data_IF_626127410214
#
_entry.id   IF_626127410214
#
_cell.length_a   1.000
_cell.length_b   1.000
_cell.length_c   1.000
_cell.angle_alpha   90.00
_cell.angle_beta   90.00
_cell.angle_gamma   90.00
#
_symmetry.space_group_name_H-M   'P 1'
#
loop_
_entity.id
_entity.type
_entity.pdbx_description
1 polymer ?
#
# COMPACT_ATOMS: atom_id res chain seq x y z
N UNK A 1 10.14 -11.43 13.07
CA UNK A 1 8.94 -10.78 13.40
C UNK A 1 7.83 -11.16 13.92
N UNK A 2 7.68 -12.75 14.00
CA UNK A 2 5.93 -13.73 14.84
C UNK A 2 6.31 -13.41 16.06
N UNK A 3 7.36 -13.72 16.57
CA UNK A 3 7.76 -13.99 18.11
C UNK A 3 7.70 -12.62 18.71
N UNK A 4 7.71 -11.22 18.07
CA UNK A 4 8.40 -9.88 18.78
C UNK A 4 7.12 -9.00 18.52
N UNK A 5 5.05 -9.54 18.48
CA UNK A 5 4.37 -8.87 18.33
C UNK A 5 4.26 -9.25 19.87
N UNK A 6 4.51 -7.89 20.56
CA UNK A 6 4.31 -7.60 22.09
C UNK A 6 4.48 -6.16 22.79
N UNK A 7 4.00 -5.91 24.01
CA UNK A 7 3.88 -4.71 24.24
C UNK A 7 5.27 -3.72 23.89
N UNK A 8 6.24 -4.69 24.33
CA UNK A 8 7.71 -3.98 24.78
C UNK A 8 8.25 -3.63 23.49
N UNK A 9 8.28 -4.54 22.35
CA UNK A 9 8.16 -3.82 20.72
C UNK A 9 7.69 -2.87 20.51
N UNK A 10 5.90 -2.78 20.70
CA UNK A 10 5.35 -1.78 20.12
C UNK A 10 5.43 -0.36 20.45
N UNK A 11 5.80 -0.36 21.98
CA UNK A 11 5.99 0.90 22.73
C UNK A 11 7.13 1.57 22.94
N UNK A 12 8.37 0.11 22.90
CA UNK A 12 9.30 0.71 23.45
C UNK A 12 10.03 0.21 25.17
N UNK A 13 10.98 0.76 25.42
CA UNK A 13 11.35 0.62 27.24
C UNK A 13 12.21 1.31 27.41
N UNK A 14 11.38 2.68 27.93
CA UNK A 14 12.65 3.70 28.41
C UNK A 14 12.47 4.89 27.29
N UNK A 15 14.16 4.64 26.78
CA UNK A 15 14.78 5.60 25.77
C UNK A 15 14.47 4.95 24.95
N UNK A 16 14.18 3.88 24.47
CA UNK A 16 14.08 2.68 23.47
C UNK A 16 12.79 3.16 22.64
N UNK A 17 12.81 3.69 21.61
CA UNK A 17 11.55 3.90 20.16
C UNK A 17 10.68 2.90 20.09
N UNK A 18 9.53 2.53 20.38
CA UNK A 18 8.83 1.25 19.88
C UNK A 18 8.37 1.72 18.01
N UNK A 19 7.51 0.30 17.67
CA UNK A 19 7.10 0.44 16.30
C UNK A 19 6.17 1.76 16.29
N UNK A 20 5.41 1.90 17.13
CA UNK A 20 4.17 2.61 17.48
C UNK A 20 4.92 4.54 17.19
N UNK A 21 6.00 4.51 17.45
CA UNK A 21 6.76 5.93 17.32
C UNK A 21 7.41 6.12 16.07
N UNK A 22 7.22 4.64 14.71
CA UNK A 22 7.98 5.14 13.40
C UNK A 22 6.60 6.34 12.55
N UNK A 23 6.89 6.62 11.78
CA UNK A 23 6.18 7.36 10.65
C UNK A 23 5.75 8.62 11.01
N UNK A 24 5.98 9.48 11.45
CA UNK A 24 5.51 10.68 12.75
C UNK A 24 4.78 11.43 11.84
N UNK A 25 5.42 11.46 10.42
CA UNK A 25 4.82 12.90 9.51
C UNK A 25 3.85 12.11 8.75
N UNK A 26 3.50 10.95 8.80
CA UNK A 26 2.17 10.24 7.72
C UNK A 26 1.56 9.47 8.49
N UNK A 27 1.92 8.79 9.54
CA UNK A 27 1.12 7.84 10.46
C UNK A 27 -0.15 8.33 10.80
N UNK A 28 -0.83 9.17 10.96
CA UNK A 28 -1.95 9.73 11.18
C UNK A 28 -3.32 9.21 10.06
N UNK A 29 -2.38 9.06 9.03
CA UNK A 29 -2.99 8.37 7.55
C UNK A 29 -2.93 7.25 7.58
N UNK A 30 -2.74 5.87 8.54
CA UNK A 30 -2.59 4.72 8.02
C UNK A 30 -3.25 4.12 9.50
N UNK A 31 -3.22 2.95 9.50
CA UNK A 31 -3.90 2.18 10.43
C UNK A 31 -2.55 1.57 10.92
N UNK A 32 -2.22 1.68 12.26
CA UNK A 32 -1.13 0.52 12.66
C UNK A 32 -1.73 -0.69 12.65
N UNK A 33 -0.88 -1.35 11.99
CA UNK A 33 -1.34 -2.98 11.65
C UNK A 33 -0.53 -3.92 12.55
N UNK A 34 -1.21 -4.67 13.92
CA UNK A 34 -0.75 -5.73 14.47
C UNK A 34 -0.44 -7.50 13.14
N UNK A 35 0.62 -7.86 13.18
CA UNK A 35 0.95 -9.13 12.36
C UNK A 35 0.64 -10.35 13.45
N UNK A 36 0.85 -11.32 12.49
CA UNK A 36 0.68 -12.29 13.46
C UNK A 36 1.20 -12.54 14.95
N UNK A 37 0.36 -13.47 16.26
CA UNK A 37 0.98 -13.85 16.94
C UNK A 37 0.43 -13.22 18.17
N UNK A 38 -0.27 -11.96 18.06
CA UNK A 38 -0.94 -11.00 19.60
C UNK A 38 -1.63 -11.44 20.08
N UNK A 39 -2.39 -12.64 19.78
CA UNK A 39 -3.51 -13.27 20.05
C UNK A 39 -3.23 -15.20 20.85
N UNK A 40 -2.29 -15.33 20.98
CA UNK A 40 -1.76 -16.54 21.31
C UNK A 40 -0.57 -16.16 22.52
N UNK A 41 -0.63 -16.85 23.64
CA UNK A 41 0.88 -16.41 24.25
C UNK A 41 1.97 -16.75 23.89
N UNK A 42 3.08 -15.90 24.40
CA UNK A 42 4.26 -15.75 24.04
C UNK A 42 4.96 -16.67 24.65
N UNK A 43 6.03 -17.23 23.35
CA UNK A 43 6.93 -18.29 23.38
C UNK A 43 5.77 -19.59 22.19
N UNK A 44 4.53 -19.50 22.30
CA UNK A 44 3.50 -20.38 21.58
C UNK A 44 4.14 -20.44 20.00
N UNK A 45 4.73 -19.61 19.10
CA UNK A 45 4.58 -19.46 17.57
C UNK A 45 5.78 -20.20 17.56
N UNK A 46 7.08 -20.67 18.41
CA UNK A 46 7.78 -21.02 18.20
C UNK A 46 7.56 -22.81 18.32
N UNK A 47 6.98 -23.25 18.95
CA UNK A 47 6.75 -24.25 18.96
C UNK A 47 5.44 -25.11 18.13
N UNK A 48 5.41 -24.05 17.48
CA UNK A 48 4.17 -24.80 16.01
C UNK A 48 2.75 -24.91 16.44
N UNK A 49 2.54 -24.39 17.86
CA UNK A 49 1.14 -24.33 18.51
C UNK A 49 0.73 -23.52 17.95
N UNK A 50 -0.28 -23.49 16.76
CA UNK A 50 -1.24 -22.58 15.72
C UNK A 50 -2.48 -23.12 16.18
N UNK A 51 -3.07 -23.87 17.20
CA UNK A 51 -3.87 -24.12 17.52
C UNK A 51 -4.30 -22.72 18.18
N UNK A 52 -4.28 -22.13 19.13
CA UNK A 52 -4.95 -21.03 19.55
C UNK A 52 -4.92 -19.77 18.72
N UNK A 53 -4.35 -19.49 17.41
CA UNK A 53 -4.36 -18.66 16.38
C UNK A 53 -5.73 -18.49 16.11
N UNK A 54 -6.22 -17.16 16.04
CA UNK A 54 -7.60 -16.87 15.85
C UNK A 54 -8.85 -16.57 16.75
N UNK A 55 -7.97 -16.37 18.08
CA UNK A 55 -8.69 -16.19 18.91
C UNK A 55 -9.41 -14.70 19.29
N UNK A 56 -8.70 -13.51 18.50
CA UNK A 56 -9.05 -12.32 17.98
C UNK A 56 -9.21 -11.83 19.38
N UNK A 57 -7.84 -12.17 20.19
CA UNK A 57 -8.14 -11.56 21.60
C UNK A 57 -6.56 -11.52 21.84
N UNK A 58 -6.51 -9.83 22.61
CA UNK A 58 -5.12 -9.52 23.06
C UNK A 58 -4.32 -10.64 24.46
N UNK A 59 -3.31 -11.22 24.01
CA UNK A 59 -3.22 -12.13 25.13
C UNK A 59 -1.92 -11.79 26.11
N UNK A 60 -2.50 -12.26 27.09
CA UNK A 60 -2.00 -11.41 28.64
C UNK A 60 -0.43 -11.76 28.87
N UNK A 61 0.63 -12.41 28.40
CA UNK A 61 1.97 -12.56 28.46
C UNK A 61 2.41 -11.77 27.79
N UNK A 62 1.64 -11.32 26.41
CA UNK A 62 2.68 -10.47 25.61
C UNK A 62 2.22 -8.78 25.74
N UNK A 63 0.57 -8.81 26.55
CA UNK A 63 0.12 -7.19 26.66
C UNK A 63 0.15 -7.38 28.14
N UNK A 64 0.89 -7.37 29.32
CA UNK A 64 1.03 -7.16 30.14
C UNK A 64 0.64 -6.40 31.23
N UNK A 65 0.46 -4.93 30.56
CA UNK A 65 -0.15 -3.22 30.72
C UNK A 65 -1.73 -3.47 30.61
N UNK A 66 -2.22 -3.87 29.85
CA UNK A 66 -3.67 -3.97 29.30
C UNK A 66 -4.13 -5.09 30.06
N UNK A 67 -5.48 -4.73 31.03
CA UNK A 67 -6.17 -5.44 32.07
C UNK A 67 -7.78 -4.91 31.60
N UNK A 68 -8.18 -5.87 32.00
CA UNK A 68 -9.82 -6.32 32.08
C UNK A 68 -10.34 -7.45 31.01
N UNK A 69 -11.51 -7.06 30.61
CA UNK A 69 -11.97 -8.06 30.09
C UNK A 69 -11.41 -8.03 28.41
N UNK A 70 -11.01 -9.19 27.59
CA UNK A 70 -11.12 -9.24 26.16
C UNK A 70 -11.67 -7.80 25.45
N UNK A 71 -12.40 -6.96 25.62
CA UNK A 71 -12.93 -5.70 25.10
C UNK A 71 -12.38 -4.59 25.36
N UNK A 72 -12.33 -4.38 27.08
CA UNK A 72 -11.43 -3.66 27.28
C UNK A 72 -10.27 -3.65 27.35
N UNK A 73 -9.37 -4.85 27.50
CA UNK A 73 -7.98 -4.87 27.30
C UNK A 73 -7.78 -4.65 25.67
N UNK A 74 -7.89 -4.94 24.68
CA UNK A 74 -7.79 -4.81 22.96
C UNK A 74 -8.42 -3.06 22.44
N UNK A 75 -9.76 -2.60 23.55
CA UNK A 75 -9.59 -0.79 24.08
C UNK A 75 -8.62 0.14 24.23
N UNK A 76 -8.27 -0.41 25.53
CA UNK A 76 -7.03 0.00 26.12
C UNK A 76 -5.86 0.14 25.02
N UNK A 77 -5.13 -0.90 24.26
CA UNK A 77 -4.64 -1.14 23.21
C UNK A 77 -4.61 0.06 22.14
N UNK A 78 -6.16 -0.08 21.37
CA UNK A 78 -6.24 0.64 20.50
C UNK A 78 -6.26 2.05 20.63
N UNK A 79 -6.59 2.76 21.93
CA UNK A 79 -6.59 3.72 22.42
C UNK A 79 -5.11 4.47 22.25
N UNK A 80 -4.01 2.93 23.40
CA UNK A 80 -2.68 3.58 23.30
C UNK A 80 -2.27 4.04 21.92
N UNK A 81 -2.35 3.16 20.75
CA UNK A 81 -1.92 3.04 19.52
C UNK A 81 -2.53 4.61 18.53
N UNK A 82 -3.78 5.16 19.08
CA UNK A 82 -4.05 6.12 18.62
C UNK A 82 -3.30 7.63 19.53
N UNK A 83 -3.12 7.55 20.54
CA UNK A 83 -2.40 8.32 21.46
C UNK A 83 -1.18 8.21 20.89
N UNK A 84 -0.40 8.16 19.78
CA UNK A 84 0.67 8.03 19.38
C UNK A 84 0.45 8.20 17.83
N UNK A 85 -0.92 8.95 17.61
CA UNK A 85 -1.04 9.58 16.16
C UNK A 85 -1.70 8.99 14.99
N UNK A 86 -1.29 7.55 15.80
CA UNK A 86 -2.15 6.68 14.37
C UNK A 86 -3.65 6.95 14.05
N UNK A 87 -4.16 6.51 12.69
CA UNK A 87 -5.68 6.42 12.22
C UNK A 87 -6.50 5.44 13.19
N UNK A 88 -5.82 4.22 13.54
CA UNK A 88 -6.18 3.48 13.82
C UNK A 88 -5.34 2.26 14.91
N UNK A 89 -6.12 1.24 14.60
CA UNK A 89 -5.48 -0.45 15.12
C UNK A 89 -6.27 -1.36 14.24
N UNK A 90 -5.12 -2.14 13.71
CA UNK A 90 -5.68 -3.15 12.51
C UNK A 90 -4.83 -4.60 13.23
N UNK A 91 -5.60 -5.59 13.13
CA UNK A 91 -5.33 -6.66 13.76
C UNK A 91 -5.35 -8.44 12.41
N UNK A 92 -4.10 -9.05 12.41
CA UNK A 92 -3.79 -9.98 11.61
C UNK A 92 -4.68 -10.86 12.06
N UNK A 93 -5.44 -11.72 11.30
CA UNK A 93 -6.23 -12.56 11.44
C UNK A 93 -5.97 -14.43 10.96
N UNK A 94 -6.09 -15.26 11.72
CA UNK A 94 -5.92 -16.37 11.46
C UNK A 94 -7.15 -17.55 10.38
N UNK A 95 -6.53 -17.42 9.16
CA UNK A 95 -8.13 -17.72 8.38
C UNK A 95 -8.33 -19.58 8.80
N UNK A 96 -9.30 -19.85 9.81
CA UNK A 96 -9.71 -20.81 10.82
C UNK A 96 -11.18 -20.57 10.59
N UNK A 97 -11.68 -22.22 11.22
CA UNK A 97 -13.39 -22.58 11.53
C UNK A 97 -13.40 -21.25 13.06
N UNK A 98 -12.83 -21.71 13.67
CA UNK A 98 -12.50 -21.02 15.09
C UNK A 98 -11.10 -21.18 15.69
N UNK A 99 -10.48 -20.59 16.88
CA UNK A 99 -9.40 -20.51 17.87
C UNK A 99 -9.40 -22.35 18.23
N UNK A 100 -10.28 -22.91 18.75
CA UNK A 100 -10.36 -24.16 19.73
C UNK A 100 -11.40 -24.80 18.66
N UNK A 101 -11.55 -26.12 19.00
CA UNK A 101 -12.20 -27.61 18.42
C UNK A 101 -13.99 -27.29 18.80
N UNK A 102 -14.44 -27.10 20.07
CA UNK A 102 -15.89 -26.83 20.32
C UNK A 102 -16.37 -25.69 19.28
N UNK A 103 -15.45 -24.27 19.25
CA UNK A 103 -16.37 -23.61 18.28
C UNK A 103 -16.45 -23.60 16.83
N UNK A 104 -15.65 -24.33 16.53
CA UNK A 104 -15.36 -24.79 14.94
C UNK A 104 -16.92 -25.45 14.66
N UNK A 105 -18.04 -25.79 15.64
CA UNK A 105 -18.98 -26.23 15.02
C UNK A 105 -19.81 -25.31 14.33
N UNK A 106 -19.47 -23.98 15.00
CA UNK A 106 -20.62 -22.75 14.30
C UNK A 106 -19.80 -21.39 14.12
N UNK A 107 -18.81 -22.04 12.83
CA UNK A 107 -17.64 -20.65 12.97
C UNK A 107 -18.19 -19.41 12.51
N UNK A 108 -19.86 -19.32 12.30
CA UNK A 108 -20.56 -17.93 11.89
C UNK A 108 -20.84 -17.48 13.37
N UNK A 109 -21.00 -17.66 14.10
CA UNK A 109 -21.55 -16.94 15.57
C UNK A 109 -19.93 -16.90 16.36
N UNK A 110 -19.22 -17.61 16.03
CA UNK A 110 -17.72 -17.27 16.75
C UNK A 110 -17.34 -16.03 15.93
N UNK A 111 -17.14 -15.99 14.78
CA UNK A 111 -16.84 -14.64 13.87
C UNK A 111 -17.67 -13.52 14.44
N UNK A 112 -18.91 -13.69 14.28
CA UNK A 112 -19.66 -12.47 14.59
C UNK A 112 -19.64 -11.66 15.79
N UNK A 113 -18.79 -12.96 16.89
CA UNK A 113 -18.64 -12.51 18.02
C UNK A 113 -17.75 -11.78 18.55
N UNK A 114 -16.58 -11.98 17.42
CA UNK A 114 -14.95 -11.74 17.65
C UNK A 114 -14.88 -10.11 17.12
N UNK A 115 -15.97 -10.17 15.83
CA UNK A 115 -16.59 -8.91 15.16
C UNK A 115 -17.26 -7.79 15.63
N UNK A 116 -17.95 -8.37 16.81
CA UNK A 116 -18.89 -7.73 17.72
C UNK A 116 -17.34 -6.56 18.58
N UNK A 117 -16.57 -7.68 19.72
CA UNK A 117 -15.64 -7.63 20.20
C UNK A 117 -14.88 -6.36 19.85
N UNK A 118 -14.01 -6.64 18.86
CA UNK A 118 -13.43 -6.01 17.73
C UNK A 118 -14.07 -4.26 17.59
N UNK A 119 -15.24 -4.46 17.30
CA UNK A 119 -16.07 -2.78 16.73
C UNK A 119 -16.16 -2.27 18.25
N UNK A 120 -16.67 -3.21 19.29
CA UNK A 120 -16.48 -2.23 20.78
C UNK A 120 -15.03 -2.00 21.07
N UNK A 121 -14.02 -2.20 20.86
CA UNK A 121 -12.65 -2.19 21.17
C UNK A 121 -11.91 -1.28 20.34
N UNK A 122 -12.85 -0.50 19.18
CA UNK A 122 -12.51 0.73 18.11
C UNK A 122 -11.09 0.41 17.04
N UNK A 123 -11.05 -0.99 16.94
CA UNK A 123 -10.06 -1.74 16.52
C UNK A 123 -10.94 -1.48 14.64
N UNK A 124 -10.32 -0.75 13.99
CA UNK A 124 -10.64 -0.36 12.33
C UNK A 124 -10.50 -1.21 11.14
N UNK A 125 -9.73 -2.51 11.26
CA UNK A 125 -9.23 -3.34 9.99
C UNK A 125 -8.87 -4.81 10.26
N UNK A 126 -9.10 -5.78 10.09
CA UNK A 126 -8.66 -6.91 9.94
C UNK A 126 -7.63 -7.19 8.61
N UNK A 127 -6.88 -8.29 9.01
CA UNK A 127 -6.21 -8.40 7.90
C UNK A 127 -5.94 -10.08 8.48
N UNK A 128 -7.35 -10.75 6.97
CA UNK A 128 -7.45 -11.91 7.16
C UNK A 128 -6.43 -13.10 6.29
N UNK A 129 -5.06 -13.70 6.92
CA UNK A 129 -4.20 -14.37 5.84
C UNK A 129 -4.35 -15.77 5.82
N UNK A 130 -3.37 -16.70 6.39
CA UNK A 130 -3.00 -17.81 6.22
C UNK A 130 -3.63 -19.00 6.86
N UNK A 131 -4.25 -20.02 6.90
CA UNK A 131 -4.74 -20.82 8.05
C UNK A 131 -5.50 -22.15 6.95
N UNK A 132 -6.14 -23.35 7.59
CA UNK A 132 -6.93 -23.73 7.06
C UNK A 132 -8.36 -23.60 6.04
N UNK A 133 -8.83 -22.11 6.37
CA UNK A 133 -9.59 -21.99 6.19
C UNK A 133 -9.26 -21.11 4.37
N UNK A 134 -8.27 -20.23 4.45
CA UNK A 134 -7.12 -19.67 3.67
C UNK A 134 -7.76 -19.67 1.83
N UNK A 135 -8.06 -21.13 1.27
CA UNK A 135 -8.55 -21.02 0.00
C UNK A 135 -10.20 -21.33 0.39
N UNK A 136 -10.71 -21.13 1.41
CA UNK A 136 -12.37 -21.41 1.27
C UNK A 136 -12.74 -20.17 0.78
N UNK A 137 -13.56 -19.65 -0.04
CA UNK A 137 -14.39 -18.17 -0.93
C UNK A 137 -15.31 -18.04 0.12
N UNK A 138 -16.33 -19.00 0.65
CA UNK A 138 -17.33 -18.90 0.63
C UNK A 138 -17.31 -18.29 2.53
N UNK A 139 -16.51 -19.19 3.47
CA UNK A 139 -15.89 -18.26 4.62
C UNK A 139 -15.58 -16.99 4.37
N UNK A 140 -14.85 -16.87 3.61
CA UNK A 140 -13.92 -15.24 3.65
C UNK A 140 -15.20 -14.28 3.14
N UNK A 141 -16.30 -14.33 2.10
CA UNK A 141 -17.01 -14.21 1.93
C UNK A 141 -18.29 -13.78 3.54
N UNK A 142 -18.51 -14.70 4.37
CA UNK A 142 -19.32 -14.68 5.48
C UNK A 142 -18.34 -13.57 6.17
N UNK A 143 -17.04 -13.89 6.28
CA UNK A 143 -16.51 -12.70 7.85
C UNK A 143 -17.13 -11.17 6.43
N UNK A 144 -16.82 -10.76 5.16
CA UNK A 144 -16.91 -9.72 5.18
C UNK A 144 -18.07 -8.92 5.44
N UNK A 145 -19.30 -10.47 4.92
CA UNK A 145 -20.35 -10.14 5.37
C UNK A 145 -21.19 -9.91 6.74
N UNK A 146 -20.36 -10.13 7.63
CA UNK A 146 -20.75 -10.33 9.33
C UNK A 146 -19.79 -9.38 9.65
N UNK A 147 -19.27 -8.46 9.46
CA UNK A 147 -17.91 -7.19 9.62
C UNK A 147 -19.15 -5.90 9.04
N UNK A 148 -20.04 -6.22 7.72
CA UNK A 148 -20.50 -5.07 7.45
C UNK A 148 -22.04 -5.23 8.32
N UNK A 149 -22.34 -6.62 8.30
CA UNK A 149 -23.53 -6.70 9.38
C UNK A 149 -23.10 -6.08 11.29
N UNK A 150 -22.50 -6.39 11.51
CA UNK A 150 -22.25 -6.28 13.08
C UNK A 150 -21.05 -5.40 13.43
N UNK A 151 -20.52 -4.88 12.63
CA UNK A 151 -18.98 -4.29 13.26
C UNK A 151 -18.76 -3.28 12.13
N UNK A 152 -19.34 -2.42 11.08
CA UNK A 152 -19.28 -1.77 9.79
C UNK A 152 -18.06 -1.26 9.85
N UNK A 153 -17.26 -0.58 11.32
CA UNK A 153 -16.11 -0.04 11.44
C UNK A 153 -15.10 -0.61 11.35
N UNK A 154 -15.29 -1.83 11.08
CA UNK A 154 -13.52 -2.94 10.93
C UNK A 154 -13.81 -3.34 9.23
N UNK A 155 -13.48 -2.67 8.71
CA UNK A 155 -12.65 -3.49 7.30
C UNK A 155 -12.06 -4.52 7.15
N UNK A 156 -12.15 -5.76 6.49
CA UNK A 156 -11.56 -7.05 6.68
C UNK A 156 -10.92 -7.08 5.08
N UNK A 157 -9.60 -6.86 5.21
CA UNK A 157 -8.67 -7.42 4.14
C UNK A 157 -8.68 -9.26 3.72
N UNK A 158 -8.49 -9.51 2.61
CA UNK A 158 -8.13 -11.31 2.20
C UNK A 158 -7.62 -10.98 1.57
N UNK A 159 -6.63 -12.43 1.66
CA UNK A 159 -6.05 -12.66 0.37
C UNK A 159 -6.12 -14.54 -0.45
N UNK A 160 -5.82 -14.71 -1.25
CA UNK A 160 -5.87 -15.68 -1.73
C UNK A 160 -6.65 -16.23 -2.94
N UNK A 161 -8.05 -15.56 -2.48
CA UNK A 161 -9.05 -15.68 -3.42
C UNK A 161 -9.48 -14.96 -4.61
N UNK A 162 -8.77 -14.45 -5.37
CA UNK A 162 -8.66 -13.42 -6.79
C UNK A 162 -10.18 -13.10 -7.04
N UNK A 163 -10.65 -14.49 -7.51
CA UNK A 163 -12.36 -14.12 -8.22
C UNK A 163 -12.98 -13.99 -7.26
N UNK A 164 -12.83 -13.56 -5.99
CA UNK A 164 -13.64 -13.25 -4.66
C UNK A 164 -13.76 -11.70 -4.50
N UNK A 165 -12.64 -10.57 -5.30
CA UNK A 165 -12.13 -9.70 -4.97
C UNK A 165 -13.27 -8.79 -4.68
N UNK A 166 -14.40 -8.75 -5.36
CA UNK A 166 -15.70 -7.87 -5.52
C UNK A 166 -16.74 -8.19 -4.12
N UNK A 167 -16.28 -9.45 -3.50
CA UNK A 167 -16.78 -9.70 -2.37
C UNK A 167 -16.42 -9.02 -0.92
N UNK A 168 -15.02 -9.07 -1.27
CA UNK A 168 -14.12 -8.20 -0.07
C UNK A 168 -13.91 -6.43 0.16
N UNK A 169 -13.49 -6.23 1.53
CA UNK A 169 -13.41 -5.28 1.17
C UNK A 169 -12.06 -4.25 0.72
N UNK A 170 -10.97 -5.25 1.26
CA UNK A 170 -9.79 -4.85 0.63
C UNK A 170 -9.36 -6.69 0.02
N UNK A 171 -8.27 -6.72 -0.99
CA UNK A 171 -7.82 -7.48 -1.38
C UNK A 171 -6.19 -7.25 -1.43
N UNK A 172 -5.17 -7.63 -1.00
CA UNK A 172 -4.00 -7.82 -0.78
C UNK A 172 -3.17 -8.17 -1.96
N UNK A 173 -2.67 -7.50 -2.27
CA UNK A 173 -1.59 -8.54 -4.00
C UNK A 173 -0.37 -9.13 -3.24
N UNK A 174 -0.45 -9.47 -1.76
CA UNK A 174 0.56 -10.32 -1.08
C UNK A 174 1.76 -9.45 -0.77
N UNK A 175 2.82 -10.27 0.11
CA UNK A 175 4.03 -9.69 0.35
C UNK A 175 5.28 -9.83 -0.79
N UNK A 176 5.21 -8.44 -1.06
CA UNK A 176 6.57 -8.96 -1.79
C UNK A 176 8.06 -9.03 -0.84
N UNK A 177 8.13 -10.49 -1.48
CA UNK A 177 9.46 -11.21 -1.17
C UNK A 177 10.43 -10.51 -1.68
N UNK A 178 10.50 -10.15 -2.36
CA UNK A 178 12.06 -10.07 -3.45
C UNK A 178 12.37 -8.79 -4.01
N UNK A 179 13.48 -8.11 -4.41
CA UNK A 179 13.46 -6.90 -5.05
C UNK A 179 12.96 -6.47 -6.14
N UNK A 180 12.28 -7.47 -6.87
CA UNK A 180 11.90 -7.53 -8.52
C UNK A 180 10.04 -7.34 -7.73
N UNK A 181 10.00 -6.30 -6.68
CA UNK A 181 8.74 -5.57 -6.28
C UNK A 181 7.33 -4.60 -7.42
N UNK A 182 8.03 -4.14 -8.18
CA UNK A 182 7.32 -3.59 -9.13
C UNK A 182 6.81 -4.39 -9.83
N UNK A 183 7.36 -5.46 -10.67
CA UNK A 183 6.34 -6.51 -12.13
C UNK A 183 5.81 -7.15 -11.57
N UNK A 184 6.01 -7.72 -9.85
CA UNK A 184 5.41 -8.83 -9.16
C UNK A 184 3.73 -8.04 -8.74
N UNK A 185 4.28 -6.75 -8.49
CA UNK A 185 2.92 -6.18 -7.70
C UNK A 185 1.80 -5.55 -8.80
N UNK A 186 2.44 -4.91 -10.07
CA UNK A 186 1.74 -5.03 -11.23
C UNK A 186 1.11 -6.45 -11.88
N UNK A 187 1.69 -7.25 -11.93
CA UNK A 187 0.83 -8.55 -12.38
C UNK A 187 0.06 -9.32 -11.24
N UNK A 188 0.08 -8.73 -10.32
CA UNK A 188 -1.03 -9.28 -9.09
C UNK A 188 -2.00 -8.34 -9.03
N UNK A 189 -1.71 -7.04 -9.25
CA UNK A 189 -3.10 -5.69 -9.71
C UNK A 189 -3.52 -5.99 -11.21
N UNK A 190 -2.97 -6.78 -12.58
CA UNK A 190 -3.85 -6.76 -13.77
C UNK A 190 -4.30 -7.96 -13.53
N UNK A 191 -3.95 -9.28 -12.67
CA UNK A 191 -5.11 -10.29 -12.42
C UNK A 191 -6.49 -10.00 -11.56
N UNK A 192 -6.65 -8.76 -10.75
CA UNK A 192 -8.18 -8.26 -10.01
C UNK A 192 -8.80 -7.56 -10.44
N UNK A 193 -8.05 -6.65 -11.87
CA UNK A 193 -9.01 -5.84 -12.63
C UNK A 193 -9.98 -5.96 -13.44
N UNK A 194 -9.88 -7.09 -13.76
CA UNK A 194 -11.24 -7.84 -14.82
C UNK A 194 -12.64 -7.73 -13.76
N UNK A 195 -12.65 -7.69 -12.43
CA UNK A 195 -13.90 -7.54 -11.76
C UNK A 195 -14.58 -6.70 -11.49
N UNK A 196 -15.53 -6.66 -10.28
CA UNK A 196 -16.08 -5.44 -10.17
C UNK A 196 -16.12 -5.79 -8.77
N UNK A 197 -16.54 -4.60 -7.97
CA UNK A 197 -16.74 -4.45 -6.39
C UNK A 197 -18.19 -4.92 -6.39
N UNK A 198 -18.78 -5.65 -5.40
CA UNK A 198 -19.86 -5.97 -5.18
C UNK A 198 -20.91 -5.96 -3.89
N UNK A 199 -20.56 -7.08 -3.11
CA UNK A 199 -20.68 -7.30 -1.59
C UNK A 199 -19.57 -6.16 -0.74
N UNK A 200 -18.75 -5.72 -0.90
CA UNK A 200 -17.61 -5.59 -0.51
C UNK A 200 -16.76 -4.59 -1.19
N UNK A 201 -16.21 -3.67 -0.69
CA UNK A 201 -15.44 -2.42 -1.42
C UNK A 201 -14.32 -2.55 -2.25
N UNK A 202 -14.13 -3.80 -2.93
CA UNK A 202 -12.98 -4.24 -3.86
C UNK A 202 -11.90 -3.39 -4.15
N UNK A 203 -11.41 -2.90 -3.09
CA UNK A 203 -10.14 -2.30 -2.61
C UNK A 203 -9.23 -3.27 -3.26
N UNK A 204 -7.90 -2.46 -3.74
CA UNK A 204 -6.74 -3.16 -4.00
C UNK A 204 -5.70 -2.75 -2.89
N UNK A 205 -5.11 -3.82 -1.93
CA UNK A 205 -4.06 -2.88 -1.21
C UNK A 205 -2.24 -3.73 -1.86
N UNK A 206 -1.85 -2.28 -2.08
CA UNK A 206 -1.00 -2.23 -2.83
C UNK A 206 0.59 -1.99 -1.99
N UNK A 207 1.15 -3.12 -1.44
CA UNK A 207 2.41 -2.90 -0.23
C UNK A 207 3.41 -2.84 -1.19
N UNK A 208 4.16 -1.75 -0.27
CA UNK A 208 5.54 -1.46 -0.59
C UNK A 208 5.75 -0.71 -1.59
N UNK A 209 5.08 -0.50 -2.43
CA UNK A 209 4.83 0.54 -4.10
C UNK A 209 3.45 1.36 -3.80
N UNK A 210 4.29 2.89 -3.12
CA UNK A 210 3.00 3.75 -3.36
C UNK A 210 2.85 4.66 -4.46
N UNK A 211 3.49 4.47 -5.61
CA UNK A 211 3.20 5.14 -6.59
C UNK A 211 2.46 4.46 -7.51
N UNK A 212 2.67 2.82 -7.27
CA UNK A 212 1.78 2.41 -8.60
C UNK A 212 0.02 2.49 -8.04
N UNK A 213 0.43 2.31 -6.15
CA UNK A 213 -0.99 2.42 -5.77
C UNK A 213 -1.78 4.15 -5.98
N UNK A 214 -1.24 5.10 -6.16
CA UNK A 214 -1.11 6.32 -6.45
C UNK A 214 -1.73 6.31 -7.87
N UNK A 215 -0.96 5.85 -8.66
CA UNK A 215 -1.37 5.60 -10.11
C UNK A 215 -2.56 5.04 -10.62
N UNK A 216 -2.60 3.76 -9.63
CA UNK A 216 -3.95 2.87 -10.48
C UNK A 216 -5.31 2.95 -9.47
N UNK A 217 -5.18 3.76 -7.89
CA UNK A 217 -6.51 4.03 -7.44
C UNK A 217 -6.41 3.03 -6.52
N UNK A 218 -5.33 2.53 -6.18
CA UNK A 218 -5.39 1.35 -4.69
C UNK A 218 -4.80 1.80 -3.69
N UNK A 219 -5.40 1.30 -2.42
CA UNK A 219 -5.26 1.60 -1.35
C UNK A 219 -3.36 0.95 -1.07
N UNK A 220 -2.71 1.49 -0.19
CA UNK A 220 -1.37 1.54 0.67
C UNK A 220 -1.20 0.70 1.63
N UNK A 221 -0.46 -0.07 1.66
CA UNK A 221 0.13 -0.65 2.23
C UNK A 221 1.93 -0.47 2.72
N UNK A 222 2.05 -0.61 3.85
CA UNK A 222 3.80 -0.70 4.06
C UNK A 222 3.45 -1.70 5.28
N UNK A 223 4.45 -2.35 4.59
CA UNK A 223 4.14 -3.97 4.98
C UNK A 223 5.57 -4.11 5.72
N UNK A 224 6.71 -3.72 5.48
CA UNK A 224 8.43 -3.31 6.14
C UNK A 224 8.26 -3.00 7.18
N UNK A 225 8.40 -2.96 8.27
CA UNK A 225 9.43 -1.85 9.12
C UNK A 225 10.42 -1.00 8.88
N UNK A 226 10.12 0.27 8.94
CA UNK A 226 11.73 0.77 8.33
C UNK A 226 13.45 0.53 9.42
N UNK A 227 13.05 -0.67 9.81
CA UNK A 227 14.67 -0.88 10.97
C UNK A 227 15.44 -1.79 9.97
N UNK A 228 16.36 -1.27 9.50
CA UNK A 228 18.21 -1.69 9.31
C UNK A 228 18.30 -1.86 10.76
N UNK A 229 18.03 -2.43 11.75
CA UNK A 229 19.02 -2.82 12.92
C UNK A 229 18.07 -3.62 13.79
N UNK A 230 18.18 -3.86 14.94
CA UNK A 230 17.98 -4.66 15.81
C UNK A 230 16.61 -4.15 16.37
N UNK A 231 15.36 -5.07 16.66
CA UNK A 231 14.11 -4.84 17.07
C UNK A 231 14.26 -3.88 18.00
N UNK A 232 13.53 -2.87 18.62
CA UNK A 232 12.80 -2.40 19.94
C UNK A 232 13.62 -2.93 21.39
N UNK A 233 13.20 -4.22 21.29
CA UNK A 233 13.80 -4.81 22.76
C UNK A 233 15.79 -5.03 22.46
N UNK A 234 16.45 -4.68 21.29
CA UNK A 234 18.12 -5.01 21.44
C UNK A 234 17.82 -6.61 20.93
N UNK A 235 17.04 -7.32 20.05
CA UNK A 235 17.22 -8.67 19.32
C UNK A 235 17.50 -8.46 17.67
N UNK A 236 18.36 -8.65 16.86
CA UNK A 236 18.64 -8.73 16.02
C UNK A 236 17.33 -8.91 14.93
N UNK A 237 16.48 -8.08 14.10
CA UNK A 237 15.57 -8.41 13.02
C UNK A 237 16.03 -9.02 11.90
N UNK A 238 15.71 -10.30 11.94
CA UNK A 238 16.14 -11.06 10.70
C UNK A 238 14.94 -11.30 9.46
N UNK A 239 14.02 -10.82 9.54
CA UNK A 239 12.53 -10.95 9.07
C UNK A 239 13.13 -10.85 7.73
N UNK A 240 13.28 -9.37 7.19
CA UNK A 240 13.51 -8.98 5.50
C UNK A 240 14.80 -8.96 5.17
N UNK A 241 15.22 -9.43 3.97
CA UNK A 241 16.45 -9.07 3.21
C UNK A 241 16.25 -7.55 2.82
N UNK A 242 17.16 -6.31 2.92
CA UNK A 242 17.28 -5.15 2.32
C UNK A 242 17.86 -5.30 1.12
N UNK A 243 16.62 -5.06 0.23
CA UNK A 243 16.45 -4.51 -1.28
C UNK A 243 17.44 -3.39 -1.72
N UNK A 244 17.53 -3.39 -2.74
CA UNK A 244 17.93 -2.35 -3.41
C UNK A 244 16.59 -1.28 -3.69
N UNK A 245 15.45 -1.44 -3.59
CA UNK A 245 14.14 -1.04 -3.52
C UNK A 245 13.49 -0.77 -2.54
N UNK A 246 13.94 -0.60 -1.12
CA UNK A 246 13.38 -0.93 0.20
C UNK A 246 12.56 0.02 0.44
N UNK A 247 11.49 0.57 0.47
CA UNK A 247 10.54 1.24 1.13
C UNK A 247 11.12 2.19 2.01
N UNK A 248 11.60 1.44 2.93
CA UNK A 248 12.74 2.80 4.05
C UNK A 248 13.17 3.57 3.80
N UNK A 249 13.88 3.15 2.19
CA UNK A 249 14.92 4.64 1.60
C UNK A 249 13.94 5.68 0.86
N UNK A 250 12.41 5.07 0.62
CA UNK A 250 11.35 5.91 0.04
C UNK A 250 10.15 6.50 0.41
N UNK A 251 10.75 6.83 2.19
CA UNK A 251 9.29 7.21 2.55
C UNK A 251 8.98 7.96 2.29
N UNK A 252 9.41 9.31 1.66
CA UNK A 252 8.67 10.18 0.83
C UNK A 252 7.54 10.10 0.02
N UNK A 253 7.94 9.05 -0.92
CA UNK A 253 7.08 8.34 -1.85
C UNK A 253 5.67 7.95 -0.98
N UNK A 254 5.76 7.23 0.34
CA UNK A 254 4.86 7.08 1.04
C UNK A 254 3.75 8.03 1.22
N UNK A 255 4.45 9.06 1.78
CA UNK A 255 3.97 10.36 2.46
C UNK A 255 3.22 11.11 1.22
N UNK A 256 3.96 11.16 0.25
CA UNK A 256 2.93 11.63 -1.16
C UNK A 256 1.77 11.48 -1.58
N UNK A 257 2.12 9.51 -1.47
CA UNK A 257 0.91 9.04 -2.01
C UNK A 257 -0.47 8.93 -1.25
N UNK A 258 -0.30 9.07 0.29
CA UNK A 258 -1.20 8.88 1.57
C UNK A 258 -1.67 10.33 1.39
N UNK A 259 -0.84 11.54 1.02
CA UNK A 259 -0.95 12.83 0.90
C UNK A 259 -2.24 12.98 -0.59
N UNK A 260 -1.91 12.11 -1.32
CA UNK A 260 -2.77 12.65 -2.46
C UNK A 260 -4.18 11.57 -2.32
N UNK A 261 -4.09 10.39 -1.84
CA UNK A 261 -5.13 9.75 -1.08
C UNK A 261 -6.42 10.94 -0.52
N UNK A 262 -6.19 12.07 0.39
CA UNK A 262 -6.26 12.94 0.99
C UNK A 262 -7.23 13.79 0.01
N UNK A 263 -6.74 13.43 -1.38
CA UNK A 263 -7.71 14.34 -2.48
C UNK A 263 -8.33 13.76 -3.19
N UNK A 264 -8.19 12.38 -3.78
CA UNK A 264 -8.29 11.18 -4.32
C UNK A 264 -8.55 10.02 -3.93
N UNK A 265 -9.50 9.64 -2.71
CA UNK A 265 -9.08 8.50 -2.14
C UNK A 265 -9.36 7.09 -3.23
N UNK A 266 -8.55 6.12 -2.64
CA UNK A 266 -8.89 4.80 -3.58
C UNK A 266 -10.10 4.38 -3.62
N UNK A 267 -9.96 3.58 -4.80
CA UNK A 267 -11.57 3.45 -5.74
C UNK A 267 -11.54 1.74 -5.84
N UNK A 268 -12.52 0.65 -5.33
CA UNK A 268 -12.53 -0.81 -5.83
C UNK A 268 -12.32 -0.77 -7.12
N UNK A 269 -12.34 -2.14 -7.60
CA UNK A 269 -12.51 -2.60 -8.86
C UNK A 269 -13.46 -2.57 -9.85
N UNK A 270 -13.93 -2.38 -10.80
CA UNK A 270 -14.65 -1.54 -11.66
C UNK A 270 -15.03 -2.51 -13.21
N UNK A 271 -14.08 -3.04 -13.51
CA UNK A 271 -13.91 -3.70 -14.37
C UNK A 271 -13.48 -2.61 -15.98
N UNK A 272 -13.18 -1.75 -15.59
CA UNK A 272 -12.71 -0.07 -16.22
C UNK A 272 -11.48 -0.34 -16.39
N UNK A 273 -10.52 -0.97 -16.41
CA UNK A 273 -9.50 -1.07 -17.02
C UNK A 273 -8.67 -1.24 -18.19
N UNK A 274 -7.32 -0.79 -18.83
CA UNK A 274 -6.86 -0.97 -19.76
C UNK A 274 -5.18 -1.66 -19.56
N UNK A 275 -4.86 -2.52 -20.08
CA UNK A 275 -3.72 -3.14 -19.74
C UNK A 275 -3.00 -3.39 -21.17
N UNK A 276 -1.98 -3.20 -21.07
CA UNK A 276 -1.08 -3.17 -22.25
C UNK A 276 -0.38 -4.69 -22.76
N UNK A 277 -0.65 -4.81 -24.12
CA UNK A 277 -0.14 -5.53 -24.10
C UNK A 277 1.21 -6.18 -24.27
N UNK A 278 1.95 -5.18 -24.77
CA UNK A 278 3.55 -4.72 -24.34
C UNK A 278 4.00 -5.35 -23.19
N UNK A 279 5.21 -6.18 -22.71
CA UNK A 279 5.17 -6.81 -21.48
C UNK A 279 6.75 -5.94 -21.08
N UNK A 280 7.37 -5.31 -20.28
CA UNK A 280 8.58 -4.78 -19.24
C UNK A 280 8.74 -6.27 -18.62
N UNK A 281 10.32 -6.47 -19.06
CA UNK A 281 10.52 -7.90 -18.10
C UNK A 281 12.15 -6.55 -17.46
N UNK A 282 11.93 -7.06 -15.95
CA UNK A 282 13.04 -6.94 -15.02
C UNK A 282 13.60 -7.99 -14.86
N UNK A 283 15.36 -7.72 -14.44
CA UNK A 283 16.03 -8.79 -14.51
C UNK A 283 17.45 -8.18 -13.42
N UNK A 284 17.01 -8.59 -12.21
CA UNK A 284 17.95 -8.17 -10.74
C UNK A 284 18.73 -9.43 -10.64
N UNK A 285 19.79 -9.29 -10.71
CA UNK A 285 20.82 -9.69 -9.38
C UNK A 285 21.19 -9.77 -8.50
N UNK A 286 20.23 -11.07 -7.57
CA UNK A 286 20.93 -11.20 -6.44
C UNK A 286 22.20 -10.76 -5.48
N UNK A 287 21.98 -9.50 -4.53
CA UNK A 287 23.02 -9.51 -3.85
C UNK A 287 23.23 -10.46 -2.44
N UNK A 288 23.97 -10.53 -1.58
CA UNK A 288 23.88 -11.14 -0.19
C UNK A 288 22.96 -10.49 0.40
N UNK A 289 22.32 -11.08 1.14
CA UNK A 289 21.26 -10.85 2.16
C UNK A 289 19.76 -10.27 1.53
N UNK A 290 19.78 -10.58 -0.21
CA UNK A 290 18.37 -9.84 -0.66
C UNK A 290 17.41 -11.12 -0.96
N UNK A 291 17.59 -12.14 -0.67
CA UNK A 291 16.74 -12.89 -0.44
C UNK A 291 16.65 -13.37 0.77
N UNK A 292 15.42 -14.20 1.20
CA UNK A 292 15.14 -15.19 2.24
C UNK A 292 15.04 -16.44 2.12
N UNK A 293 14.55 -16.65 0.49
CA UNK A 293 13.89 -18.54 0.24
C UNK A 293 15.14 -19.02 -0.21
N UNK A 294 15.29 -20.27 0.65
CA UNK A 294 16.40 -21.14 0.50
C UNK A 294 17.10 -21.37 -1.29
N UNK A 295 16.14 -20.92 -2.12
CA UNK A 295 15.90 -21.68 -3.75
C UNK A 295 16.80 -20.53 -4.22
N UNK A 296 16.91 -19.23 -3.54
CA UNK A 296 17.79 -18.41 -4.17
C UNK A 296 19.49 -17.82 -3.35
N UNK A 297 20.28 -17.41 -4.67
CA UNK A 297 21.36 -17.51 -3.35
C UNK A 297 21.93 -15.89 -4.39
N UNK A 298 22.92 -15.45 -3.68
CA UNK A 298 23.76 -14.32 -4.19
C UNK A 298 24.36 -14.73 -5.12
N UNK A 299 23.68 -13.59 -6.54
CA UNK A 299 24.09 -14.31 -7.92
C UNK A 299 23.60 -14.25 -8.11
N UNK A 300 21.91 -15.46 -8.23
CA UNK A 300 20.94 -15.59 -9.29
C UNK A 300 20.48 -14.67 -9.29
N UNK A 301 19.80 -14.47 -10.71
CA UNK A 301 19.10 -13.68 -11.24
C UNK A 301 17.32 -13.98 -11.62
N UNK A 302 16.80 -12.57 -10.84
CA UNK A 302 15.26 -12.80 -11.03
C UNK A 302 14.81 -12.06 -11.70
N UNK A 303 13.98 -12.88 -13.02
CA UNK A 303 13.29 -11.91 -13.69
C UNK A 303 12.06 -12.00 -13.84
N UNK A 304 11.01 -10.69 -13.52
CA UNK A 304 9.64 -10.94 -13.41
C UNK A 304 9.47 -9.72 -14.53
N UNK A 305 8.39 -9.94 -15.35
CA UNK A 305 7.67 -9.28 -16.15
C UNK A 305 6.39 -8.69 -16.50
N UNK A 306 5.89 -7.47 -16.50
CA UNK A 306 4.62 -6.89 -16.34
C UNK A 306 3.87 -6.29 -17.23
N UNK A 307 2.86 -6.06 -17.77
CA UNK A 307 2.68 -4.78 -18.49
C UNK A 307 3.15 -3.04 -18.34
N UNK A 308 3.84 -3.29 -19.62
CA UNK A 308 4.56 -1.78 -19.56
C UNK A 308 3.80 -0.54 -19.34
N UNK A 309 1.98 -0.31 -19.68
CA UNK A 309 1.27 0.45 -19.21
C UNK A 309 -0.22 -0.19 -18.56
N UNK A 310 -0.57 0.36 -17.40
CA UNK A 310 -1.80 -0.12 -17.07
C UNK A 310 -2.95 1.34 -16.86
N UNK A 311 -4.12 1.22 -17.00
CA UNK A 311 -5.07 2.44 -17.07
C UNK A 311 -6.33 2.29 -16.49
N UNK A 312 -6.90 2.89 -15.62
CA UNK A 312 -7.79 2.80 -14.97
C UNK A 312 -8.97 3.64 -15.48
N UNK A 313 -10.35 3.64 -15.98
CA UNK A 313 -11.25 4.67 -16.39
C UNK A 313 -10.35 5.84 -17.38
N UNK A 314 -9.63 5.25 -17.84
CA UNK A 314 -9.15 6.23 -19.06
C UNK A 314 -7.92 5.78 -20.07
N UNK A 315 -7.91 6.27 -21.27
CA UNK A 315 -7.39 5.49 -22.19
C UNK A 315 -5.87 5.18 -21.61
N UNK A 316 -4.74 4.54 -22.48
CA UNK A 316 -3.44 3.71 -22.29
C UNK A 316 -2.45 5.17 -22.21
N UNK A 317 -1.44 5.46 -21.40
CA UNK A 317 -1.03 6.91 -21.56
C UNK A 317 0.01 6.40 -22.67
N UNK A 318 0.35 7.51 -23.55
CA UNK A 318 1.22 6.94 -24.59
C UNK A 318 2.99 7.39 -23.87
N UNK A 319 3.68 6.41 -24.39
CA UNK A 319 5.07 6.50 -23.92
C UNK A 319 5.81 6.79 -24.76
N UNK A 320 6.62 7.74 -24.90
CA UNK A 320 7.81 8.01 -26.16
C UNK A 320 9.49 8.35 -25.65
N UNK A 321 10.32 7.24 -25.09
CA UNK A 321 11.37 6.88 -24.90
C UNK A 321 12.74 7.23 -25.87
N UNK A 322 13.68 8.04 -25.35
CA UNK A 322 15.31 8.19 -26.18
C UNK A 322 15.77 7.13 -26.25
N UNK A 323 15.88 6.14 -25.21
CA UNK A 323 16.42 4.87 -25.35
C UNK A 323 15.25 3.47 -25.37
N UNK A 324 16.06 2.19 -25.68
CA UNK A 324 15.49 1.10 -25.85
C UNK A 324 14.63 1.05 -24.12
N UNK A 325 14.98 1.63 -23.22
CA UNK A 325 14.67 1.43 -21.97
C UNK A 325 13.45 2.06 -21.16
N UNK A 326 12.10 1.64 -21.02
CA UNK A 326 11.05 2.67 -21.08
C UNK A 326 10.65 2.36 -19.50
N UNK A 327 9.98 3.25 -18.64
CA UNK A 327 9.05 3.00 -17.74
C UNK A 327 8.40 1.86 -17.19
N UNK A 328 7.71 1.67 -15.86
CA UNK A 328 6.56 1.25 -16.23
C UNK A 328 5.44 2.87 -15.81
N UNK A 329 4.27 2.59 -16.70
CA UNK A 329 3.03 3.45 -16.50
C UNK A 329 2.06 3.33 -15.92
N UNK A 330 1.49 3.51 -14.92
CA UNK A 330 -0.16 3.78 -14.24
C UNK A 330 -0.68 4.94 -14.90
N UNK A 331 -1.80 5.10 -14.80
CA UNK A 331 -2.48 6.14 -14.91
C UNK A 331 -4.19 5.87 -14.42
N UNK A 332 -4.79 6.61 -14.00
CA UNK A 332 -6.36 6.32 -13.47
C UNK A 332 -6.88 7.92 -13.77
N UNK A 333 -8.36 7.38 -13.85
CA UNK A 333 -9.65 8.50 -13.86
C UNK A 333 -9.87 8.43 -11.95
N UNK A 334 -9.72 8.97 -11.19
CA UNK A 334 -10.67 9.10 -10.29
C UNK A 334 -11.82 9.02 -10.02
N UNK A 335 -12.80 8.15 -8.76
CA UNK A 335 -14.25 8.68 -8.98
C UNK A 335 -15.03 9.58 -9.05
N UNK A 336 -14.04 10.98 -8.11
CA UNK A 336 -14.56 12.31 -7.97
C UNK A 336 -13.20 13.55 -9.20
N UNK A 337 -13.05 12.75 -10.33
CA UNK A 337 -12.80 12.99 -11.78
C UNK A 337 -11.33 13.66 -11.34
N UNK A 338 -10.66 13.61 -10.12
CA UNK A 338 -8.92 13.77 -10.24
C UNK A 338 -8.36 12.82 -11.37
N UNK A 339 -7.12 12.98 -11.98
CA UNK A 339 -6.18 12.25 -12.37
C UNK A 339 -5.01 11.92 -11.45
N UNK A 340 -4.80 10.22 -12.06
CA UNK A 340 -3.59 10.49 -11.10
C UNK A 340 -2.16 10.07 -12.82
N UNK A 341 -0.89 10.36 -12.68
CA UNK A 341 -0.20 9.27 -13.33
C UNK A 341 0.70 9.11 -12.56
N UNK A 342 1.66 7.82 -12.67
CA UNK A 342 2.79 7.61 -12.32
C UNK A 342 3.64 6.90 -13.40
N UNK A 343 5.07 7.46 -13.62
CA UNK A 343 6.39 6.24 -14.03
C UNK A 343 7.11 5.94 -12.99
N UNK A 344 7.12 4.38 -13.11
CA UNK A 344 7.70 3.67 -12.03
C UNK A 344 8.96 3.05 -12.36
N UNK A 345 9.72 2.93 -11.05
CA UNK A 345 11.03 2.49 -11.33
C UNK A 345 11.31 0.64 -12.07
N UNK A 346 12.46 0.69 -12.52
CA UNK A 346 12.96 -0.68 -13.19
C UNK A 346 14.12 -1.21 -12.15
N UNK A 347 14.54 -2.39 -12.47
CA UNK A 347 14.83 -2.89 -11.80
C UNK A 347 16.13 -3.88 -12.23
N UNK A 348 17.04 -3.64 -13.02
CA UNK A 348 17.77 -4.37 -14.11
C UNK A 348 19.90 -4.38 -13.29
N UNK A 349 20.16 -5.67 -13.70
CA UNK A 349 21.41 -5.98 -13.08
C UNK A 349 21.43 -6.20 -11.28
N UNK A 350 21.86 -4.60 -10.87
CA UNK A 350 22.01 -4.22 -9.51
C UNK A 350 21.68 -2.17 -9.14
N UNK A 351 20.75 -2.41 -10.44
CA UNK A 351 20.18 -1.00 -9.74
C UNK A 351 18.90 -0.51 -10.42
N UNK A 352 18.78 -0.16 -9.63
CA UNK A 352 17.26 0.52 -9.72
C UNK A 352 17.15 2.07 -9.39
N UNK A 353 16.43 2.29 -10.92
CA UNK A 353 15.88 3.75 -11.50
C UNK A 353 14.89 4.06 -12.28
N UNK A 354 13.90 5.01 -12.40
CA UNK A 354 13.20 5.56 -13.10
C UNK A 354 13.60 5.55 -14.65
N UNK A 355 13.51 5.16 -15.51
CA UNK A 355 13.54 5.66 -17.08
C UNK A 355 12.94 6.93 -17.39
N UNK A 356 13.68 7.65 -17.62
CA UNK A 356 12.83 9.24 -17.86
C UNK A 356 11.97 9.16 -19.43
N UNK A 357 10.81 9.32 -19.82
CA UNK A 357 10.29 9.51 -20.77
C UNK A 357 9.30 10.47 -21.12
N UNK A 358 8.83 10.63 -22.41
CA UNK A 358 7.97 11.67 -22.95
C UNK A 358 6.33 10.76 -21.89
N UNK A 359 5.78 11.26 -21.62
CA UNK A 359 3.81 10.39 -20.76
C UNK A 359 3.44 11.45 -21.64
N UNK A 360 2.48 11.14 -22.42
CA UNK A 360 0.93 11.72 -22.24
C UNK A 360 0.29 10.87 -21.92
N UNK A 361 -1.09 11.64 -21.77
CA UNK A 361 -2.36 11.26 -20.89
C UNK A 361 -3.24 12.33 -21.57
N UNK A 362 -4.73 11.88 -21.56
CA UNK A 362 -6.07 12.34 -21.96
C UNK A 362 -6.91 12.94 -20.66
N UNK A 363 -6.94 14.04 -20.04
CA UNK A 363 -7.62 15.17 -19.36
C UNK A 363 -8.84 15.04 -19.89
N UNK A 364 -9.70 14.85 -18.88
CA UNK A 364 -11.49 15.34 -19.12
C UNK A 364 -11.39 17.19 -18.69
N UNK A 365 -11.26 17.01 -17.86
CA UNK A 365 -11.98 18.34 -17.08
C UNK A 365 -10.74 19.23 -16.63
N UNK A 366 -10.18 20.84 -16.94
CA UNK A 366 -9.24 21.33 -16.75
C UNK A 366 -9.28 21.71 -15.50
N UNK A 367 -10.00 21.72 -14.81
CA UNK A 367 -10.10 22.13 -13.40
C UNK A 367 -10.27 21.15 -12.05
N UNK A 368 -9.55 19.80 -12.75
CA UNK A 368 -9.88 18.29 -12.44
C UNK A 368 -8.25 18.55 -11.46
N UNK A 369 -7.90 17.95 -10.39
CA UNK A 369 -6.59 17.93 -9.68
C UNK A 369 -5.64 16.27 -10.16
N UNK A 370 -4.39 16.72 -10.77
CA UNK A 370 -3.48 15.84 -11.65
C UNK A 370 -2.33 15.67 -10.38
N UNK A 371 -2.46 14.32 -9.92
CA UNK A 371 -1.09 13.96 -9.75
C UNK A 371 0.12 13.28 -10.58
N UNK A 372 1.00 13.48 -10.18
CA UNK A 372 2.14 13.71 -11.16
C UNK A 372 3.62 12.49 -10.39
N UNK A 373 3.56 11.46 -10.37
CA UNK A 373 4.57 10.75 -10.02
C UNK A 373 5.54 10.42 -10.11
N UNK A 374 7.03 10.36 -9.94
CA UNK A 374 8.06 9.09 -10.58
C UNK A 374 9.06 10.37 -11.58
N UNK A 375 9.93 9.56 -12.38
CA UNK A 375 10.70 11.02 -13.17
C UNK A 375 10.45 10.85 -14.80
N UNK A 376 10.32 11.95 -15.35
CA UNK A 376 9.90 12.23 -16.53
C UNK A 376 10.79 13.14 -17.34
N UNK A 377 10.88 12.80 -18.70
CA UNK A 377 11.55 13.92 -19.97
C UNK A 377 10.55 14.81 -20.17
N UNK A 378 9.34 15.15 -20.06
CA UNK A 378 8.19 15.78 -20.08
C UNK A 378 6.86 14.98 -19.70
N UNK A 379 5.99 15.71 -19.36
CA UNK A 379 4.28 15.21 -19.33
C UNK A 379 3.52 15.85 -19.83
N UNK A 380 2.84 15.10 -21.14
CA UNK A 380 2.21 15.86 -21.88
C UNK A 380 0.89 15.49 -21.52
N UNK A 381 -0.15 16.64 -21.08
CA UNK A 381 -1.75 16.62 -20.79
C UNK A 381 -2.70 17.34 -21.72
N UNK A 382 -3.35 16.23 -22.36
CA UNK A 382 -4.57 16.81 -23.79
C UNK A 382 -6.18 16.79 -23.27
N UNK A 383 -6.23 18.18 -23.29
CA UNK A 383 -7.79 18.22 -22.75
C UNK A 383 -8.72 18.43 -23.64
N UNK A 384 -10.04 17.80 -23.63
CA UNK A 384 -11.06 18.28 -24.84
C UNK A 384 -11.30 19.57 -25.13
N UNK A 385 -11.15 20.54 -24.30
CA UNK A 385 -11.05 21.63 -24.56
C UNK A 385 -9.88 22.61 -24.70
N UNK A 386 -10.13 23.28 -25.36
CA UNK A 386 -8.64 24.51 -25.43
C UNK A 386 -8.60 25.06 -24.04
N UNK A 387 -7.25 25.29 -23.08
CA UNK A 387 -6.78 25.83 -22.38
C UNK A 387 -7.16 27.54 -22.68
N UNK A 388 -7.67 27.79 -21.22
CA UNK A 388 -7.95 29.45 -21.63
C UNK A 388 -6.57 30.26 -21.46
N UNK A 389 -6.49 31.31 -22.16
CA UNK A 389 -5.11 32.21 -22.48
C UNK A 389 -4.73 32.67 -21.61
N UNK A 390 -5.45 32.90 -20.42
CA UNK A 390 -5.66 33.36 -18.65
C UNK A 390 -5.18 32.45 -17.74
N UNK A 391 -5.42 30.92 -18.12
CA UNK A 391 -5.38 30.19 -16.53
C UNK A 391 -3.77 30.30 -16.32
N UNK A 392 -4.04 29.72 -14.81
CA UNK A 392 -2.93 30.11 -14.05
C UNK A 392 -2.60 28.12 -13.76
N UNK A 393 -1.27 27.85 -13.53
CA UNK A 393 -1.00 26.55 -13.80
C UNK A 393 -0.21 26.56 -12.40
N UNK A 394 -0.93 26.21 -11.26
CA UNK A 394 -0.20 25.85 -9.73
C UNK A 394 0.14 24.56 -9.61
N UNK A 395 1.21 24.73 -9.00
CA UNK A 395 1.92 22.71 -8.34
C UNK A 395 2.00 23.19 -7.34
N UNK A 396 2.09 22.06 -6.42
CA UNK A 396 2.30 21.53 -5.28
C UNK A 396 3.13 20.06 -4.97
N UNK A 397 4.65 20.46 -4.64
CA UNK A 397 4.76 19.00 -3.80
C UNK A 397 3.67 18.82 -2.50
N UNK A 398 3.46 17.36 -2.81
CA UNK A 398 2.26 16.79 -2.06
C UNK A 398 2.77 16.70 -0.71
N UNK A 399 3.85 16.32 -0.18
CA UNK A 399 4.49 16.62 1.03
C UNK A 399 4.72 17.78 1.41
N UNK A 400 4.67 19.17 0.67
CA UNK A 400 5.05 20.52 1.04
C UNK A 400 3.45 20.80 1.55
N UNK A 401 3.20 22.01 1.70
CA UNK A 401 2.30 23.18 2.36
C UNK A 401 1.79 24.12 1.54
N UNK A 402 2.38 24.49 0.83
CA UNK A 402 2.11 25.64 -0.16
C UNK A 402 2.19 25.48 -1.69
N UNK A 403 1.39 25.71 -2.49
CA UNK A 403 1.54 25.82 -4.00
C UNK A 403 2.24 27.00 -4.87
N UNK A 404 2.99 26.62 -5.68
CA UNK A 404 3.72 27.31 -6.51
C UNK A 404 3.11 27.58 -8.20
N UNK A 405 3.13 29.01 -8.18
CA UNK A 405 2.85 29.06 -9.92
C UNK A 405 4.42 29.01 -10.66
N UNK A 406 3.59 27.80 -11.50
CA UNK A 406 4.57 27.31 -12.48
C UNK A 406 3.99 27.61 -14.37
N UNK A 407 3.03 28.82 -14.14
CA UNK A 407 2.47 28.99 -15.50
C UNK A 407 3.29 29.77 -16.43
N UNK A 408 4.73 30.33 -16.41
CA UNK A 408 5.81 30.67 -17.25
C UNK A 408 6.37 29.75 -17.28
N UNK A 409 6.79 28.25 -16.60
CA UNK A 409 7.46 26.85 -16.64
C UNK A 409 7.01 26.14 -17.69
N UNK A 410 5.65 26.31 -17.53
CA UNK A 410 4.96 25.03 -18.78
C UNK A 410 4.64 25.98 -20.37
N UNK A 411 4.50 24.78 -21.23
CA UNK A 411 4.10 25.26 -22.94
C UNK A 411 2.55 24.54 -22.75
N UNK A 412 1.85 25.74 -23.02
CA UNK A 412 0.42 25.57 -23.44
C UNK A 412 0.01 25.91 -24.78
N UNK A 413 0.18 24.70 -25.57
CA UNK A 413 -0.26 25.06 -27.07
C UNK A 413 -2.14 24.20 -27.40
N UNK A 414 -2.75 25.12 -27.50
CA UNK A 414 -3.74 24.67 -27.88
C UNK A 414 -4.65 23.98 -26.82
N UNK A 415 -5.03 22.75 -26.51
CA UNK A 415 -5.30 22.30 -25.78
C UNK A 415 -4.47 21.06 -25.15
N UNK A 416 -3.52 21.20 -25.62
CA UNK A 416 -2.08 20.81 -24.97
C UNK A 416 -1.37 21.09 -23.71
N UNK A 417 -1.06 20.56 -22.61
CA UNK A 417 -0.26 21.68 -21.18
C UNK A 417 1.13 20.56 -21.51
N UNK A 418 2.10 20.84 -21.71
CA UNK A 418 3.24 20.55 -21.73
C UNK A 418 4.43 20.92 -20.23
N UNK A 419 4.60 19.81 -19.41
CA UNK A 419 5.77 19.88 -18.14
C UNK A 419 6.94 19.54 -18.63
N UNK A 420 7.99 20.21 -18.60
CA UNK A 420 9.28 19.19 -18.79
C UNK A 420 9.47 18.61 -17.11
N UNK A 421 10.53 17.55 -17.38
CA UNK A 421 10.69 16.54 -16.27
C UNK A 421 11.74 17.58 -15.04
N UNK A 422 12.52 18.32 -15.25
CA UNK A 422 13.16 19.36 -14.32
C UNK A 422 12.21 20.15 -13.28
N UNK A 423 10.81 20.87 -14.03
CA UNK A 423 9.93 21.47 -13.63
C UNK A 423 9.18 20.00 -12.42
N UNK A 424 8.82 19.15 -12.71
CA UNK A 424 8.40 18.04 -12.26
C UNK A 424 8.80 17.83 -10.97
N UNK A 425 10.24 17.72 -11.26
CA UNK A 425 11.95 16.97 -10.09
C UNK A 425 11.89 18.40 -9.02
N UNK A 426 11.49 19.83 -9.62
CA UNK A 426 11.62 21.02 -9.04
C UNK A 426 10.77 21.34 -7.94
N UNK A 427 9.52 20.76 -8.41
CA UNK A 427 8.40 21.10 -7.77
C UNK A 427 7.82 19.68 -6.60
N UNK A 428 8.41 18.72 -7.21
CA UNK A 428 7.83 17.50 -6.71
C UNK A 428 8.94 16.70 -5.73
N UNK A 429 10.12 17.62 -5.53
CA UNK A 429 11.06 17.49 -4.79
C UNK A 429 11.49 18.70 -3.86
N UNK A 430 10.45 19.72 -3.61
CA UNK A 430 10.37 20.98 -3.12
C UNK A 430 10.64 20.56 -1.47
N UNK A 431 10.29 19.61 -0.74
CA UNK A 431 10.05 19.29 0.65
C UNK A 431 10.19 18.03 0.95
N UNK A 432 11.56 17.28 -0.29
CA UNK A 432 11.87 16.16 -0.11
C UNK A 432 13.04 16.13 1.61
N UNK A 433 12.99 14.93 2.13
CA UNK A 433 13.83 14.56 3.58
C UNK A 433 15.04 14.41 2.93
N UNK A 434 16.11 15.02 3.62
CA UNK A 434 17.70 14.84 3.40
C UNK A 434 17.71 13.16 3.73
N UNK A 435 18.26 12.69 2.66
CA UNK A 435 18.59 11.47 2.59
C UNK A 435 17.97 10.63 1.84
N UNK A 436 16.20 10.71 1.75
CA UNK A 436 15.58 9.95 1.77
C UNK A 436 15.45 9.78 -0.28
N UNK A 437 15.65 8.54 -0.86
CA UNK A 437 15.62 8.81 -2.64
C UNK A 437 14.82 8.42 -3.12
N UNK A 438 13.02 9.22 -2.55
CA UNK A 438 11.73 9.13 -3.35
C UNK A 438 12.25 9.49 -4.62
N UNK A 439 11.40 9.37 -5.54
CA UNK A 439 10.97 10.27 -7.02
C UNK A 439 10.05 11.32 -6.64
N UNK A 440 10.31 12.48 -7.75
CA UNK A 440 9.14 13.41 -7.56
C UNK A 440 7.71 13.05 -7.11
N UNK A 441 7.08 14.07 -6.49
CA UNK A 441 5.55 13.74 -6.40
C UNK A 441 4.69 14.67 -6.29
N UNK A 442 3.75 15.40 -6.99
CA UNK A 442 3.10 16.53 -6.69
C UNK A 442 1.84 16.36 -7.54
N UNK A 443 0.96 17.81 -7.04
CA UNK A 443 0.14 18.03 -7.34
C UNK A 443 -0.25 18.84 -8.22
N UNK A 444 -1.18 18.99 -9.18
CA UNK A 444 -0.86 20.23 -10.38
C UNK A 444 -2.60 20.59 -10.57
N UNK A 445 -2.81 21.90 -10.10
CA UNK A 445 -4.19 22.16 -11.16
C UNK A 445 -3.93 23.50 -12.19
N UNK A 446 -5.34 23.75 -12.79
CA UNK A 446 -5.43 24.70 -13.85
C UNK A 446 -6.39 25.77 -13.10
N UNK A 447 -6.32 26.91 -13.38
CA UNK A 447 -7.11 27.85 -12.58
C UNK A 447 -7.43 29.19 -13.49
#
# INVERSE_FOLDING_TARGET
MVAAMNEQNLFGDGPLEGWCDFFPDFREDLIFLMDDSWDIPAGSHDNGNKEHMGSARLDESRFPSFKGDAVERLAGLTKKVKSKGWKGLGCWLCAKEASTEPDADNPQEYWKTRLIESQKAGVSYWKVDYGKMSGNGEWRKMLTRLSHEYAPSVMVEQASIKKEIGNFDVFRTYDVEVVTSVPVTLQRIVTLLPYKAADGAGLINCEDEPYIAAGLGCAIGVMRHPLNGPLPNGKPDHAFPVGGRDVKSRLDEVNRALKWHRIAEPFGVDNDAQVDSVLLQDAWVLGEYETWRAEHHPGDTLREAAPARISRRMPLPEVECATDEAPFVAASTYPNGAIAVATIERGIGRRSYTPEAIVTIEAGAQDAPIGIFGAYSALRIKYAEPIPSKARVLAQDLKGKEPVDITAEVEIKDNVLTISGDVIRKVGLMAATPGDKSEPGLVMTIR
#
